data_IF_997448395975
#
_entry.id   IF_997448395975
#
_cell.length_a   1.000
_cell.length_b   1.000
_cell.length_c   1.000
_cell.angle_alpha   90.00
_cell.angle_beta   90.00
_cell.angle_gamma   90.00
#
_symmetry.space_group_name_H-M   'P 1'
#
loop_
_entity.id
_entity.type
_entity.pdbx_description
1 polymer ?
#
# COMPACT_ATOMS: atom_id res chain seq x y z
N UNK A 1 -10.22 13.00 -3.22
CA UNK A 1 -8.91 13.61 -2.14
C UNK A 1 -9.22 15.78 -3.15
N UNK A 2 -8.97 16.43 -2.02
CA UNK A 2 -8.64 18.41 -2.15
C UNK A 2 -7.54 17.73 -3.47
N UNK A 3 -7.90 19.18 -4.47
CA UNK A 3 -6.97 19.23 -5.18
C UNK A 3 -5.98 20.51 -4.88
N UNK A 4 -4.76 19.58 -4.64
CA UNK A 4 -3.53 20.53 -4.14
C UNK A 4 -2.70 20.65 -5.51
N UNK A 5 -2.12 22.01 -5.50
CA UNK A 5 -1.27 22.74 -6.68
C UNK A 5 0.04 22.03 -6.27
N UNK A 6 1.08 21.12 -7.00
CA UNK A 6 2.39 21.05 -6.28
C UNK A 6 3.56 21.38 -7.27
N UNK A 7 4.22 22.33 -7.31
CA UNK A 7 5.10 23.17 -7.86
C UNK A 7 6.81 22.10 -7.74
N UNK A 8 6.84 21.91 -8.79
CA UNK A 8 8.30 21.14 -8.71
C UNK A 8 9.52 21.27 -9.40
N UNK A 9 10.77 21.96 -9.13
CA UNK A 9 12.01 22.62 -9.69
C UNK A 9 12.62 21.13 -10.12
N UNK A 10 13.27 21.31 -11.12
CA UNK A 10 13.88 20.42 -12.02
C UNK A 10 14.48 20.12 -12.63
N UNK A 11 16.10 19.73 -12.71
CA UNK A 11 17.17 20.20 -13.74
C UNK A 11 16.11 19.81 -15.11
N UNK A 12 16.66 21.21 -16.23
CA UNK A 12 16.10 20.94 -17.37
C UNK A 12 16.89 19.40 -18.21
N UNK A 13 17.55 18.79 -18.21
CA UNK A 13 18.16 17.59 -18.93
C UNK A 13 17.08 16.54 -18.00
N UNK A 14 16.78 16.29 -16.70
CA UNK A 14 15.74 15.49 -16.00
C UNK A 14 14.60 16.09 -16.66
N UNK A 15 14.13 17.07 -16.73
CA UNK A 15 12.58 17.33 -16.82
C UNK A 15 12.38 17.08 -18.55
N UNK A 16 13.28 17.36 -19.07
CA UNK A 16 13.80 16.64 -21.06
C UNK A 16 13.37 14.80 -20.57
N UNK A 17 14.11 14.44 -20.05
CA UNK A 17 14.25 12.72 -20.06
C UNK A 17 12.67 12.51 -19.47
N UNK A 18 11.79 13.14 -18.34
CA UNK A 18 10.75 13.02 -17.60
C UNK A 18 9.55 12.65 -18.61
N UNK A 19 9.44 14.09 -19.81
CA UNK A 19 9.24 14.31 -20.81
C UNK A 19 8.68 13.59 -21.92
N UNK A 20 9.77 12.76 -22.08
CA UNK A 20 10.10 12.06 -23.00
C UNK A 20 9.47 10.63 -22.73
N UNK A 21 9.94 10.09 -21.40
CA UNK A 21 9.44 8.82 -20.59
C UNK A 21 8.11 9.28 -20.80
N UNK A 22 7.02 9.99 -20.13
CA UNK A 22 5.67 10.10 -19.92
C UNK A 22 4.91 10.09 -21.25
N UNK A 23 5.76 10.65 -22.26
CA UNK A 23 5.18 10.64 -23.79
C UNK A 23 5.01 9.30 -24.49
N UNK A 24 6.48 8.37 -23.97
CA UNK A 24 6.05 7.06 -24.86
C UNK A 24 5.35 6.16 -24.41
N UNK A 25 4.90 6.32 -22.74
CA UNK A 25 3.89 5.59 -22.15
C UNK A 25 2.64 6.37 -21.97
N UNK A 26 2.18 7.12 -22.76
CA UNK A 26 1.12 7.98 -22.81
C UNK A 26 0.42 8.95 -21.98
N UNK A 27 1.31 8.93 -20.85
CA UNK A 27 0.87 10.08 -19.57
C UNK A 27 1.28 11.06 -19.83
N UNK A 28 0.30 11.49 -19.43
CA UNK A 28 0.83 13.25 -18.58
C UNK A 28 2.00 13.14 -17.33
N UNK A 29 2.76 14.58 -17.39
CA UNK A 29 4.06 14.44 -16.45
C UNK A 29 3.23 14.36 -14.67
N UNK A 30 1.84 14.72 -14.33
CA UNK A 30 1.26 14.81 -13.54
C UNK A 30 0.93 13.31 -12.71
N UNK A 31 0.09 12.82 -13.60
CA UNK A 31 0.46 11.07 -13.83
C UNK A 31 1.42 10.11 -13.41
N UNK A 32 2.53 10.57 -14.00
CA UNK A 32 3.30 9.85 -13.79
C UNK A 32 3.99 10.86 -12.37
N UNK A 33 3.67 11.65 -12.20
CA UNK A 33 4.82 11.93 -10.74
C UNK A 33 3.72 11.54 -9.32
N UNK A 34 2.24 11.69 -9.65
CA UNK A 34 1.53 10.57 -9.08
C UNK A 34 2.00 9.50 -8.40
N UNK A 35 2.02 8.83 -9.57
CA UNK A 35 2.43 7.08 -9.47
C UNK A 35 3.38 6.83 -8.64
N UNK A 36 4.49 7.84 -9.26
CA UNK A 36 5.90 7.63 -8.13
C UNK A 36 5.50 8.29 -6.54
N UNK A 37 4.97 9.13 -6.12
CA UNK A 37 4.38 9.33 -5.14
C UNK A 37 3.70 8.25 -4.64
N UNK A 38 2.84 7.97 -4.80
CA UNK A 38 1.36 6.43 -4.99
C UNK A 38 2.90 5.29 -4.45
N UNK A 39 3.86 5.30 -5.18
CA UNK A 39 4.99 3.82 -4.77
C UNK A 39 5.86 4.48 -4.12
N UNK A 40 6.39 5.66 -3.76
CA UNK A 40 6.56 5.80 -2.34
C UNK A 40 5.78 5.85 -1.29
N UNK A 41 4.84 6.30 -1.30
CA UNK A 41 3.93 5.57 0.04
C UNK A 41 3.56 4.10 0.00
N UNK A 42 3.46 3.70 -0.80
CA UNK A 42 3.44 2.07 -0.56
C UNK A 42 4.56 1.82 0.01
N UNK A 43 5.81 1.97 -0.71
CA UNK A 43 7.13 1.24 0.02
C UNK A 43 7.51 1.15 1.46
N UNK A 44 6.83 2.76 1.54
CA UNK A 44 6.69 3.58 3.64
C UNK A 44 5.93 2.43 4.23
N UNK A 45 4.45 2.09 3.75
CA UNK A 45 3.65 1.47 4.16
C UNK A 45 3.73 0.06 4.49
N UNK A 46 4.20 -0.23 3.52
CA UNK A 46 5.43 -2.06 3.12
C UNK A 46 6.50 -2.24 3.98
N UNK A 47 7.39 -1.08 4.52
CA UNK A 47 8.15 -1.38 5.88
C UNK A 47 7.63 -1.38 6.65
N UNK A 48 6.34 -1.46 7.35
CA UNK A 48 5.22 -1.22 8.41
C UNK A 48 5.19 -2.74 8.08
N UNK A 49 4.27 -3.25 7.23
CA UNK A 49 3.35 -4.09 7.13
C UNK A 49 5.53 -5.53 7.24
N UNK A 50 5.87 -5.35 6.51
CA UNK A 50 7.37 -6.26 6.68
C UNK A 50 8.15 -6.28 7.96
N UNK A 51 7.56 -5.26 8.62
CA UNK A 51 8.03 -5.27 10.12
C UNK A 51 7.10 -5.94 11.35
N UNK A 52 5.69 -5.82 10.73
CA UNK A 52 4.55 -6.89 11.26
C UNK A 52 4.92 -8.21 11.19
N UNK A 53 5.16 -8.37 10.15
CA UNK A 53 5.19 -9.81 9.21
C UNK A 53 6.70 -10.22 9.83
N UNK A 54 7.48 -9.73 9.77
CA UNK A 54 8.63 -10.41 10.79
C UNK A 54 8.87 -10.72 12.31
N UNK A 55 7.57 -10.70 12.76
CA UNK A 55 7.41 -10.51 13.98
C UNK A 55 7.23 -11.83 14.18
N UNK A 56 7.41 -13.26 14.60
CA UNK A 56 7.55 -14.23 14.77
C UNK A 56 6.39 -15.01 15.63
N UNK A 57 5.69 -14.25 16.37
CA UNK A 57 4.24 -13.93 17.01
C UNK A 57 3.31 -13.62 16.37
N UNK A 58 3.47 -13.02 15.58
CA UNK A 58 2.68 -12.55 14.57
C UNK A 58 2.23 -13.44 13.45
N UNK A 59 3.13 -13.74 12.98
CA UNK A 59 3.64 -15.08 11.93
C UNK A 59 2.85 -16.40 12.18
N UNK A 60 3.32 -16.87 13.33
CA UNK A 60 2.50 -18.03 14.04
C UNK A 60 1.33 -18.17 14.22
N UNK A 61 0.66 -17.13 14.67
CA UNK A 61 -0.74 -16.66 15.01
C UNK A 61 -1.44 -16.64 13.39
N UNK A 62 -0.80 -15.93 12.63
CA UNK A 62 -1.50 -16.00 10.95
C UNK A 62 -1.59 -18.17 10.52
N UNK A 63 -0.31 -18.35 10.58
CA UNK A 63 -0.25 -19.56 10.18
C UNK A 63 -1.56 -20.77 10.99
N UNK A 64 -1.39 -20.42 12.15
CA UNK A 64 -2.37 -21.23 13.34
C UNK A 64 -4.02 -20.83 12.81
N UNK A 65 -3.90 -19.53 12.71
CA UNK A 65 -5.81 -18.94 12.11
C UNK A 65 -5.66 -19.51 10.57
N UNK A 66 -5.13 -19.50 9.52
CA UNK A 66 -5.30 -19.95 8.70
C UNK A 66 -5.34 -21.39 8.15
N UNK A 67 -4.36 -22.06 8.85
CA UNK A 67 -4.71 -24.00 9.41
C UNK A 67 -6.11 -24.41 10.44
N UNK A 68 -6.82 -23.47 11.29
CA UNK A 68 -7.86 -23.51 11.64
C UNK A 68 -8.74 -23.15 10.70
N UNK A 69 -9.02 -21.76 9.86
CA UNK A 69 -9.67 -21.89 8.59
C UNK A 69 -9.81 -22.80 7.59
N UNK A 70 -8.64 -23.28 6.94
CA UNK A 70 -8.87 -24.43 5.99
C UNK A 70 -9.48 -25.93 6.52
N UNK A 71 -8.87 -26.33 8.36
CA UNK A 71 -9.67 -27.52 8.93
C UNK A 71 -11.00 -27.10 9.38
N UNK A 72 -11.66 -26.18 8.78
CA UNK A 72 -12.78 -25.55 9.00
C UNK A 72 -13.63 -25.57 10.68
N UNK A 73 -12.59 -25.46 11.46
CA UNK A 73 -12.66 -25.39 12.91
C UNK A 73 -12.87 -23.77 13.69
N UNK A 74 -12.70 -22.32 12.73
CA UNK A 74 -13.06 -21.52 12.80
C UNK A 74 -14.64 -21.05 12.97
N UNK A 75 -15.26 -20.71 14.24
CA UNK A 75 -16.41 -20.76 14.12
C UNK A 75 -16.32 -18.69 13.76
N UNK A 76 -17.39 -18.45 13.18
CA UNK A 76 -17.60 -16.57 12.71
C UNK A 76 -18.65 -16.51 14.20
N UNK A 77 -18.37 -15.16 14.31
CA UNK A 77 -19.07 -14.54 15.52
C UNK A 77 -19.57 -13.68 14.54
N UNK A 78 -20.97 -13.12 14.86
CA UNK A 78 -21.26 -12.13 14.55
C UNK A 78 -21.23 -10.63 14.92
N UNK A 79 -20.31 -9.55 14.94
CA UNK A 79 -20.22 -8.21 15.24
C UNK A 79 -20.39 -8.28 16.90
N UNK A 80 -21.76 -8.47 17.23
CA UNK A 80 -22.70 -7.92 18.46
C UNK A 80 -21.95 -9.59 19.56
N UNK A 81 -21.63 -10.33 18.80
CA UNK A 81 -21.30 -11.48 19.81
C UNK A 81 -19.73 -11.45 20.05
N UNK A 82 -19.42 -11.27 19.15
CA UNK A 82 -17.89 -10.98 19.08
C UNK A 82 -16.69 -9.84 19.77
N UNK A 83 -18.09 -8.19 19.70
CA UNK A 83 -17.25 -7.26 20.67
C UNK A 83 -17.90 -6.51 21.97
N UNK A 84 -19.37 -7.94 21.97
CA UNK A 84 -20.31 -7.31 23.36
C UNK A 84 -20.95 -5.75 22.73
N UNK A 85 -22.07 -5.88 23.03
CA UNK A 85 -22.74 -4.81 23.23
C UNK A 85 -22.25 -3.02 23.82
N UNK A 86 -21.63 -2.49 23.00
CA UNK A 86 -21.47 -1.12 23.98
C UNK A 86 -22.27 -0.43 23.65
#
# INVERSE_FOLDING_TARGET
>A
MSKVRVNITLDDDLAGFLKGFSRAQRLSMSELINQWALNLKRAQENQGMETILSAPEFYQSLLDTLERSRSGKMKWHNREKALGNE
#
